data_IF_925416237070
#
_entry.id   IF_925416237070
#
_cell.length_a   1.000
_cell.length_b   1.000
_cell.length_c   1.000
_cell.angle_alpha   90.00
_cell.angle_beta   90.00
_cell.angle_gamma   90.00
#
_symmetry.space_group_name_H-M   'P 1'
#
loop_
_entity.id
_entity.type
_entity.pdbx_description
1 polymer ?
#
# COMPACT_ATOMS: atom_id res chain seq x y z
N UNK A 1 38.70 9.05 -0.79
CA UNK A 1 37.18 8.46 -0.53
C UNK A 1 36.24 8.77 0.30
N UNK A 2 35.73 9.88 -0.13
CA UNK A 2 34.47 10.45 0.70
C UNK A 2 33.24 10.32 0.55
N UNK A 3 33.27 8.77 0.56
CA UNK A 3 31.59 7.41 0.38
C UNK A 3 30.90 6.99 1.51
N UNK A 4 31.75 7.27 2.53
CA UNK A 4 31.24 6.55 3.93
C UNK A 4 30.35 7.67 4.43
N UNK A 5 29.33 7.23 5.13
CA UNK A 5 27.78 7.91 6.06
C UNK A 5 27.73 9.23 5.50
N UNK A 6 26.73 9.43 4.82
CA UNK A 6 25.76 10.40 5.07
C UNK A 6 24.51 9.64 4.95
N UNK A 7 23.47 9.38 6.25
CA UNK A 7 22.72 9.08 6.49
C UNK A 7 21.39 10.13 5.65
N UNK A 8 20.54 9.76 5.28
CA UNK A 8 19.68 10.21 4.21
C UNK A 8 19.62 11.73 4.57
N UNK A 9 20.25 12.42 4.29
CA UNK A 9 20.49 13.96 4.46
C UNK A 9 19.98 14.90 3.13
N UNK A 10 19.11 15.34 3.23
CA UNK A 10 17.89 16.30 1.96
C UNK A 10 19.11 16.50 1.00
N UNK A 11 20.41 16.54 0.88
CA UNK A 11 21.58 17.07 0.98
C UNK A 11 21.38 16.09 -1.05
N UNK A 12 21.03 14.74 -0.39
CA UNK A 12 21.12 13.81 -1.52
C UNK A 12 19.86 14.22 -2.39
N UNK A 13 18.86 14.09 -2.29
CA UNK A 13 17.71 14.65 -2.76
C UNK A 13 17.87 16.27 -3.32
N UNK A 14 18.55 17.31 -3.23
CA UNK A 14 19.30 18.38 -4.17
C UNK A 14 19.81 17.73 -4.81
N UNK A 15 20.42 16.87 -4.54
CA UNK A 15 22.24 16.55 -5.78
C UNK A 15 21.37 15.63 -6.91
N UNK A 16 19.73 15.08 -6.50
CA UNK A 16 18.67 14.37 -7.85
C UNK A 16 18.28 15.32 -8.66
N UNK A 17 17.95 16.79 -7.79
CA UNK A 17 17.38 18.03 -8.83
C UNK A 17 18.15 18.28 -9.83
N UNK A 18 19.99 18.27 -9.87
CA UNK A 18 20.00 18.48 -10.50
C UNK A 18 20.23 18.05 -11.93
N UNK A 19 19.31 16.89 -11.91
CA UNK A 19 18.84 15.95 -12.95
C UNK A 19 17.80 16.72 -13.68
N UNK A 20 17.07 17.97 -12.68
CA UNK A 20 15.58 18.43 -13.97
C UNK A 20 16.22 19.44 -14.96
N UNK A 21 17.99 19.81 -15.21
CA UNK A 21 18.23 20.72 -15.82
C UNK A 21 18.13 19.58 -17.18
N UNK A 22 17.95 18.78 -17.82
CA UNK A 22 17.38 18.04 -18.74
C UNK A 22 16.18 18.48 -19.24
N UNK A 23 15.48 19.12 -18.73
CA UNK A 23 14.21 19.82 -19.02
C UNK A 23 14.50 20.91 -19.56
N UNK A 24 15.24 21.62 -18.92
CA UNK A 24 15.68 23.01 -19.61
C UNK A 24 16.55 22.73 -21.50
N UNK A 25 16.62 21.25 -21.47
CA UNK A 25 17.33 20.86 -22.88
C UNK A 25 16.29 20.99 -23.71
N UNK A 26 15.16 20.32 -23.16
CA UNK A 26 13.79 20.15 -24.24
C UNK A 26 13.11 21.60 -25.12
N UNK A 27 13.66 22.76 -23.89
CA UNK A 27 12.87 23.92 -24.15
C UNK A 27 13.82 24.76 -25.44
N UNK A 28 15.73 24.20 -25.51
CA UNK A 28 16.21 24.62 -26.83
C UNK A 28 16.16 23.60 -28.01
N UNK A 29 15.70 22.49 -27.73
CA UNK A 29 15.50 21.96 -29.06
C UNK A 29 13.87 22.27 -29.60
N UNK A 30 14.14 22.86 -30.66
CA UNK A 30 12.55 23.24 -31.32
C UNK A 30 11.34 22.30 -31.57
N UNK A 31 11.62 21.52 -32.19
CA UNK A 31 10.97 20.08 -32.36
C UNK A 31 10.96 19.41 -30.79
N UNK A 32 11.27 19.22 -29.98
CA UNK A 32 10.52 18.89 -28.95
C UNK A 32 9.81 19.51 -27.95
N UNK A 33 10.00 21.16 -27.96
CA UNK A 33 9.03 21.61 -27.01
C UNK A 33 8.18 22.03 -28.12
N UNK A 34 8.29 21.62 -28.84
CA UNK A 34 6.65 21.67 -29.57
C UNK A 34 5.48 20.62 -29.11
N UNK A 35 5.73 19.72 -29.30
CA UNK A 35 5.50 17.83 -28.69
C UNK A 35 4.87 18.28 -27.10
N UNK A 36 6.01 18.86 -26.38
CA UNK A 36 5.61 19.16 -24.81
C UNK A 36 4.40 20.48 -24.80
N UNK A 37 4.61 21.78 -25.13
CA UNK A 37 3.62 22.37 -25.77
C UNK A 37 1.91 21.51 -25.91
N UNK A 38 2.31 21.06 -27.16
CA UNK A 38 1.21 20.19 -27.25
C UNK A 38 0.13 19.71 -26.52
N UNK A 39 1.24 18.24 -25.77
CA UNK A 39 1.17 17.45 -24.62
C UNK A 39 0.61 18.31 -23.58
N UNK A 40 0.72 19.55 -23.27
CA UNK A 40 0.23 20.81 -22.05
C UNK A 40 -0.95 20.91 -22.04
N UNK A 41 -1.39 21.80 -24.05
CA UNK A 41 -2.57 22.19 -24.27
C UNK A 41 -3.61 20.83 -23.66
N UNK A 42 -3.17 19.88 -24.24
CA UNK A 42 -4.14 18.92 -24.02
C UNK A 42 -4.61 18.49 -22.73
N UNK A 43 -3.93 18.82 -21.26
CA UNK A 43 -3.88 18.41 -19.99
C UNK A 43 -5.06 18.82 -19.47
N UNK A 44 -5.74 20.59 -19.95
CA UNK A 44 -6.92 20.85 -19.11
C UNK A 44 -8.05 20.04 -19.48
N UNK A 45 -8.29 19.64 -21.25
CA UNK A 45 -9.44 18.88 -21.38
C UNK A 45 -9.63 17.34 -20.51
N UNK A 46 -8.06 17.01 -20.91
CA UNK A 46 -8.10 16.13 -19.60
C UNK A 46 -8.84 15.96 -18.03
N UNK A 47 -8.45 16.68 -17.82
CA UNK A 47 -8.23 17.17 -16.36
C UNK A 47 -9.61 17.14 -15.98
N UNK A 48 -11.05 17.68 -16.71
CA UNK A 48 -12.19 17.39 -16.39
C UNK A 48 -12.77 15.42 -16.79
N UNK A 49 -12.20 15.05 -17.34
CA UNK A 49 -12.84 14.10 -17.59
C UNK A 49 -11.88 12.71 -16.12
N UNK A 50 -10.84 13.29 -15.88
CA UNK A 50 -10.08 12.82 -14.68
C UNK A 50 -10.63 13.13 -13.09
N UNK A 51 -11.48 14.11 -13.44
CA UNK A 51 -12.19 14.61 -11.92
C UNK A 51 -13.08 14.17 -11.93
N UNK A 52 -13.97 13.31 -12.98
CA UNK A 52 -15.33 13.06 -12.98
C UNK A 52 -14.72 11.34 -12.53
N UNK A 53 -13.74 10.74 -13.16
CA UNK A 53 -13.01 9.53 -12.87
C UNK A 53 -12.70 9.16 -11.46
N UNK A 54 -12.13 10.39 -10.63
CA UNK A 54 -11.62 10.64 -9.51
C UNK A 54 -12.73 10.27 -8.76
N UNK A 55 -13.64 11.16 -9.24
CA UNK A 55 -14.86 10.83 -8.07
C UNK A 55 -15.64 9.48 -8.10
N UNK A 56 -16.08 8.70 -9.26
CA UNK A 56 -16.49 7.59 -9.24
C UNK A 56 -15.17 6.47 -8.88
N UNK A 57 -14.23 6.64 -8.71
CA UNK A 57 -13.05 5.52 -8.00
C UNK A 57 -13.17 6.40 -6.43
N UNK A 58 -13.42 7.53 -5.58
CA UNK A 58 -13.75 7.41 -4.59
C UNK A 58 -15.22 6.84 -3.98
N UNK A 59 -16.51 6.93 -4.73
CA UNK A 59 -17.49 5.76 -4.46
C UNK A 59 -16.80 4.63 -4.52
N UNK A 60 -16.69 4.24 -5.39
CA UNK A 60 -16.12 2.26 -5.71
C UNK A 60 -15.18 2.27 -4.24
N UNK A 61 -14.07 3.53 -3.84
CA UNK A 61 -13.19 2.80 -2.44
C UNK A 61 -14.04 2.71 -1.22
N UNK A 62 -14.99 3.73 -1.26
CA UNK A 62 -15.30 3.24 -0.08
C UNK A 62 -16.50 1.99 0.14
N UNK A 63 -17.05 1.82 -0.99
CA UNK A 63 -17.71 0.38 -1.24
C UNK A 63 -16.72 -0.76 -1.00
N UNK A 64 -15.43 -0.50 -1.53
CA UNK A 64 -14.48 -1.34 -1.07
C UNK A 64 -14.15 -1.75 0.12
N UNK A 65 -13.56 -0.69 1.37
CA UNK A 65 -13.80 -0.28 2.21
C UNK A 65 -14.58 -1.32 3.42
N UNK A 66 -16.04 -1.07 3.42
CA UNK A 66 -16.73 -1.53 3.67
C UNK A 66 -17.40 -2.96 3.48
N UNK A 67 -16.93 -2.90 2.21
CA UNK A 67 -17.20 -4.89 1.89
C UNK A 67 -15.69 -5.15 2.67
N UNK A 68 -14.66 -5.07 1.96
CA UNK A 68 -13.74 -5.57 2.21
C UNK A 68 -12.85 -5.76 3.58
N UNK A 69 -12.38 -4.38 4.03
CA UNK A 69 -11.68 -4.40 5.70
C UNK A 69 -11.57 -5.14 6.43
N UNK A 70 -12.45 -6.42 6.42
CA UNK A 70 -12.79 -7.46 7.33
C UNK A 70 -13.25 -8.26 6.56
N UNK A 71 -12.25 -8.54 5.93
CA UNK A 71 -12.66 -10.07 4.80
C UNK A 71 -11.83 -11.16 6.26
N UNK A 72 -12.50 -12.21 6.07
CA UNK A 72 -11.39 -12.81 6.69
C UNK A 72 -10.89 -13.96 6.36
N UNK A 73 -9.80 -14.34 6.96
CA UNK A 73 -8.86 -15.01 5.84
C UNK A 73 -10.08 -16.50 5.98
N UNK A 74 -9.94 -17.57 5.04
CA UNK A 74 -10.89 -18.93 5.07
C UNK A 74 -9.93 -19.86 5.48
N UNK A 75 -11.22 -20.21 5.90
CA UNK A 75 -10.41 -22.18 6.62
C UNK A 75 -10.05 -22.97 5.85
N UNK A 76 -10.14 -22.63 3.92
CA UNK A 76 -10.26 -23.74 3.02
C UNK A 76 -9.32 -23.54 2.12
N UNK A 77 -7.77 -23.83 2.08
CA UNK A 77 -7.27 -24.74 1.42
C UNK A 77 -6.43 -23.67 0.11
N UNK A 78 -5.43 -23.05 0.23
CA UNK A 78 -4.36 -23.10 0.07
C UNK A 78 -3.44 -21.38 -0.32
N UNK A 79 -2.12 -21.28 -0.24
CA UNK A 79 -1.04 -21.85 1.01
C UNK A 79 -0.93 -20.55 1.86
N UNK A 80 -0.63 -20.67 2.71
CA UNK A 80 -0.17 -20.18 4.03
C UNK A 80 -0.11 -18.84 4.33
N UNK A 81 -0.55 -18.10 4.68
CA UNK A 81 -0.30 -16.71 5.66
C UNK A 81 -1.63 -16.02 6.54
N UNK A 82 -2.23 -17.21 6.74
CA UNK A 82 -3.47 -16.53 8.04
C UNK A 82 -3.33 -18.01 9.20
N UNK A 83 -2.30 -17.84 9.94
CA UNK A 83 -1.74 -18.54 11.20
C UNK A 83 -2.65 -19.63 11.29
N UNK A 84 -1.40 -20.63 10.76
CA UNK A 84 -1.71 -21.95 11.84
C UNK A 84 -1.96 -21.65 13.26
N UNK A 85 -3.28 -21.97 13.30
CA UNK A 85 -4.12 -22.20 14.44
C UNK A 85 -4.13 -23.94 15.07
N UNK A 86 -3.58 -24.92 14.22
CA UNK A 86 -3.15 -25.98 14.83
C UNK A 86 -2.37 -25.79 15.96
N UNK A 87 -3.22 -26.09 17.00
CA UNK A 87 -3.21 -26.89 18.00
C UNK A 87 -1.93 -26.53 19.01
N UNK A 88 -1.90 -25.09 19.47
CA UNK A 88 -1.47 -25.61 21.06
C UNK A 88 -1.88 -26.32 22.02
N UNK A 89 -1.66 -27.37 22.15
CA UNK A 89 -1.32 -28.34 23.25
C UNK A 89 0.00 -28.28 23.41
N UNK A 90 0.79 -27.31 24.70
CA UNK A 90 1.93 -27.20 25.36
C UNK A 90 2.87 -27.41 23.99
N UNK A 91 3.70 -26.65 23.55
CA UNK A 91 5.43 -27.07 23.74
C UNK A 91 5.45 -24.84 23.06
N UNK A 92 6.49 -24.74 23.94
CA UNK A 92 7.26 -23.04 24.28
C UNK A 92 8.29 -24.03 23.41
N UNK A 93 9.03 -23.31 21.84
CA UNK A 93 10.11 -23.96 21.34
C UNK A 93 10.78 -22.21 21.71
N UNK A 94 12.20 -22.41 22.10
CA UNK A 94 13.08 -21.19 22.43
C UNK A 94 13.59 -21.03 20.94
N UNK A 95 13.70 -21.24 20.11
CA UNK A 95 14.72 -21.36 19.06
C UNK A 95 14.28 -20.72 17.80
N UNK A 96 13.37 -20.13 17.72
CA UNK A 96 13.19 -18.62 16.46
C UNK A 96 13.22 -17.66 16.62
N UNK A 97 14.67 -17.08 16.46
CA UNK A 97 15.00 -15.45 16.40
C UNK A 97 14.63 -14.61 15.34
N UNK A 98 12.81 -14.54 15.11
CA UNK A 98 12.32 -13.79 14.41
C UNK A 98 10.64 -13.22 15.19
N UNK A 99 10.33 -12.31 15.61
CA UNK A 99 9.47 -12.03 16.77
C UNK A 99 8.32 -11.88 15.60
N UNK A 100 7.54 -12.88 16.11
CA UNK A 100 6.26 -12.89 15.44
C UNK A 100 4.97 -11.44 15.49
N UNK A 101 4.50 -11.10 14.35
CA UNK A 101 4.01 -9.94 14.30
C UNK A 101 2.17 -10.04 14.86
N UNK A 102 2.23 -10.73 16.64
CA UNK A 102 1.00 -10.89 16.87
C UNK A 102 1.12 -9.76 18.51
N UNK A 103 0.91 -8.62 17.94
CA UNK A 103 0.78 -7.22 19.58
C UNK A 103 -0.67 -7.87 20.49
N UNK A 104 -0.33 -8.86 21.72
CA UNK A 104 -0.77 -9.36 22.44
C UNK A 104 -0.75 -8.39 23.21
N UNK A 105 -1.51 -6.89 23.05
CA UNK A 105 -2.13 -6.57 24.71
C UNK A 105 -2.36 -7.22 25.92
N UNK A 106 -1.90 -7.43 26.56
CA UNK A 106 -2.28 -8.03 28.18
C UNK A 106 -3.14 -7.23 28.52
N UNK A 107 -4.53 -6.82 28.59
CA UNK A 107 -5.36 -6.44 29.25
C UNK A 107 -6.03 -7.20 30.05
N UNK A 108 -5.95 -6.17 31.64
CA UNK A 108 -6.07 -6.77 33.16
C UNK A 108 -7.24 -6.72 32.78
N UNK A 109 -8.14 -7.94 32.69
CA UNK A 109 -9.82 -8.18 33.14
C UNK A 109 -9.68 -8.59 34.62
N UNK A 110 -10.69 -8.30 35.33
CA UNK A 110 -10.70 -9.08 36.66
C UNK A 110 -12.15 -9.98 36.86
N UNK A 111 -11.80 -11.14 37.07
CA UNK A 111 -13.30 -11.94 37.57
C UNK A 111 -13.23 -12.68 36.51
N UNK A 112 -12.91 -13.11 35.26
CA UNK A 112 -12.72 -14.87 34.70
C UNK A 112 -11.41 -14.55 33.81
N UNK A 113 -10.65 -16.26 33.61
CA UNK A 113 -9.00 -16.38 33.36
C UNK A 113 -9.15 -15.92 32.01
N UNK A 114 -8.25 -15.44 31.73
CA UNK A 114 -7.79 -15.58 30.17
C UNK A 114 -8.53 -15.47 29.13
N UNK A 115 -9.28 -13.66 28.73
CA UNK A 115 -9.05 -13.78 27.57
C UNK A 115 -7.81 -12.92 27.03
N UNK A 116 -6.99 -13.71 26.24
CA UNK A 116 -6.46 -12.92 25.49
C UNK A 116 -7.25 -12.73 24.03
N UNK A 117 -7.26 -11.84 23.86
CA UNK A 117 -8.27 -11.12 22.67
C UNK A 117 -7.15 -11.26 21.14
N UNK A 118 -7.06 -12.30 20.96
CA UNK A 118 -6.02 -12.60 19.70
C UNK A 118 -7.24 -12.31 18.68
N UNK A 119 -6.69 -11.11 18.15
CA UNK A 119 -7.46 -10.63 16.61
C UNK A 119 -7.25 -11.34 15.46
N UNK A 120 -8.07 -12.14 14.93
CA UNK A 120 -7.65 -12.54 13.71
C UNK A 120 -7.33 -11.81 12.67
N UNK A 121 -6.32 -12.67 12.20
CA UNK A 121 -4.88 -11.57 11.00
C UNK A 121 -5.62 -11.49 10.07
N UNK A 122 -6.51 -10.11 9.76
CA UNK A 122 -7.54 -9.87 8.36
C UNK A 122 -6.25 -9.17 7.73
N UNK A 123 -5.19 -10.21 7.28
CA UNK A 123 -4.12 -9.74 6.31
C UNK A 123 -4.37 -9.40 5.20
N UNK A 124 -5.12 -10.15 4.20
CA UNK A 124 -5.25 -9.87 2.49
C UNK A 124 -6.55 -7.83 2.72
N UNK A 125 -7.55 -8.47 3.70
CA UNK A 125 -8.47 -7.43 3.79
C UNK A 125 -7.98 -6.04 3.88
N UNK A 126 -7.14 -5.90 5.23
CA UNK A 126 -6.81 -4.45 5.61
C UNK A 126 -4.96 -4.63 4.91
N UNK A 127 -4.99 -5.46 4.18
CA UNK A 127 -3.55 -5.09 3.09
C UNK A 127 -4.00 -3.80 1.88
N UNK A 128 -4.80 -4.13 1.57
CA UNK A 128 -5.49 -3.57 0.34
C UNK A 128 -6.91 -2.63 0.59
N UNK A 129 -7.46 -3.31 1.56
CA UNK A 129 -8.97 -1.72 1.92
C UNK A 129 -9.01 -1.76 3.16
N UNK A 130 -7.72 -1.39 4.43
CA UNK A 130 -7.80 -1.00 5.55
C UNK A 130 -7.98 0.21 5.65
N UNK A 131 -7.99 0.97 5.12
CA UNK A 131 -8.18 2.64 4.90
C UNK A 131 -8.59 2.79 3.42
N UNK A 132 -9.46 4.01 3.23
CA UNK A 132 -9.91 4.94 2.29
C UNK A 132 -8.54 5.26 0.88
N UNK A 133 -7.71 5.37 1.57
CA UNK A 133 -7.02 6.06 0.83
C UNK A 133 -6.13 4.57 0.25
N UNK A 134 -5.93 3.24 1.00
CA UNK A 134 -5.73 1.91 0.90
C UNK A 134 -6.24 1.10 -0.39
N UNK A 135 -7.90 1.35 -0.08
CA UNK A 135 -8.54 1.24 -1.16
C UNK A 135 -8.42 1.44 -2.13
N UNK A 136 -9.02 2.95 -2.26
CA UNK A 136 -8.43 3.80 -3.72
C UNK A 136 -7.40 3.66 -4.11
N UNK A 137 -6.08 3.05 -3.68
CA UNK A 137 -4.58 3.35 -4.29
C UNK A 137 -4.93 1.56 -5.02
N UNK A 138 -5.86 1.05 -4.50
CA UNK A 138 -5.88 -0.84 -4.78
C UNK A 138 -6.82 -0.56 -6.25
N UNK A 139 -7.68 -0.18 -5.88
CA UNK A 139 -9.03 0.09 -7.16
C UNK A 139 -8.05 0.87 -8.26
N UNK A 140 -7.41 1.77 -8.37
CA UNK A 140 -6.64 2.91 -8.94
C UNK A 140 -5.20 1.78 -9.61
N UNK A 141 -5.00 0.80 -9.10
CA UNK A 141 -4.10 -0.07 -9.70
C UNK A 141 -5.00 -1.52 -10.25
N UNK A 142 -5.95 -1.61 -10.15
CA UNK A 142 -7.44 -2.56 -11.18
C UNK A 142 -7.76 -1.49 -12.00
N UNK A 143 -7.31 -0.31 -11.89
CA UNK A 143 -8.24 0.74 -13.36
C UNK A 143 -7.14 0.99 -14.61
N UNK A 144 -5.45 0.95 -13.94
CA UNK A 144 -4.81 1.29 -14.61
C UNK A 144 -3.72 -0.10 -15.51
N UNK A 145 -3.64 -1.29 -14.80
CA UNK A 145 -2.47 -2.04 -15.48
C UNK A 145 -2.34 -3.56 -14.52
N UNK A 146 -1.98 -2.70 -13.37
CA UNK A 146 -0.87 -3.37 -12.72
C UNK A 146 -1.85 -4.60 -11.39
N UNK A 147 -1.30 -5.58 -11.70
CA UNK A 147 -1.66 -6.70 -9.80
C UNK A 147 -2.97 -6.46 -9.96
N UNK A 148 -3.76 -6.74 -10.94
CA UNK A 148 -5.39 -6.96 -10.95
C UNK A 148 -4.92 -8.55 -10.61
N UNK A 149 -4.43 -9.71 -11.09
CA UNK A 149 -4.61 -10.82 -10.23
C UNK A 149 -3.85 -11.32 -9.13
N UNK A 150 -3.28 -10.21 -8.78
CA UNK A 150 -3.07 -10.21 -7.54
C UNK A 150 -4.13 -10.06 -6.13
N UNK A 151 -4.86 -9.21 -6.80
CA UNK A 151 -6.35 -8.51 -5.81
C UNK A 151 -7.52 -9.87 -6.01
N UNK A 152 -7.17 -10.77 -6.46
CA UNK A 152 -8.25 -11.70 -6.75
C UNK A 152 -7.71 -13.01 -6.23
#
# INVERSE_FOLDING_TARGET
VAGLLAPDSPLRYLRMMRAFRVFRLFKRVKSLNKIVVSLGKAMPGVMNAFLILTLVMCIYAILGYEFFHNYPCGDTGGPASCAFLSKVEGQWDPLTESPPPIMCEKGDAPGYGLLTECRAQYTFGQEYFGNFLKSFYTLFQVLTGESWSEAI
#
